data_IF_641659006719
#
_entry.id   IF_641659006719
#
_cell.length_a   1.000
_cell.length_b   1.000
_cell.length_c   1.000
_cell.angle_alpha   90.00
_cell.angle_beta   90.00
_cell.angle_gamma   90.00
#
_symmetry.space_group_name_H-M   'P 1'
#
loop_
_entity.id
_entity.type
_entity.pdbx_description
1 polymer ?
#
# COMPACT_ATOMS: atom_id res chain seq x y z
N UNK A 1 3.46 -32.42 20.21
CA UNK A 1 4.53 -32.84 19.60
C UNK A 1 5.79 -32.22 19.54
N UNK A 2 5.17 -31.61 18.17
CA UNK A 2 6.31 -30.21 17.40
C UNK A 2 6.79 -29.68 18.78
N UNK A 3 6.65 -28.96 19.28
CA UNK A 3 6.52 -28.34 20.49
C UNK A 3 7.61 -28.80 22.05
N UNK A 4 7.55 -30.39 21.97
CA UNK A 4 8.70 -31.01 22.88
C UNK A 4 9.72 -31.38 21.69
N UNK A 5 9.81 -31.87 20.59
CA UNK A 5 11.12 -32.05 19.27
C UNK A 5 11.83 -30.49 19.32
N UNK A 6 10.86 -29.53 19.71
CA UNK A 6 12.03 -28.12 19.41
C UNK A 6 12.86 -27.96 20.42
N UNK A 7 11.40 -28.28 21.46
CA UNK A 7 12.19 -28.23 23.00
C UNK A 7 13.82 -29.29 23.00
N UNK A 8 13.48 -30.57 22.55
CA UNK A 8 14.56 -31.40 23.03
C UNK A 8 15.74 -30.80 21.55
N UNK A 9 15.37 -30.29 20.46
CA UNK A 9 16.28 -30.21 19.30
C UNK A 9 16.98 -28.48 19.78
N UNK A 10 16.48 -27.52 19.88
CA UNK A 10 16.78 -26.39 20.56
C UNK A 10 17.11 -25.61 21.91
N UNK A 11 16.61 -26.36 23.04
CA UNK A 11 16.27 -25.64 24.36
C UNK A 11 17.13 -26.34 25.21
N UNK A 12 18.50 -26.00 25.68
CA UNK A 12 19.27 -26.79 26.71
C UNK A 12 19.71 -25.98 27.27
N UNK A 13 19.91 -26.16 28.81
CA UNK A 13 20.48 -25.33 29.92
C UNK A 13 22.14 -24.79 29.64
N UNK A 14 22.14 -24.60 28.47
CA UNK A 14 24.01 -23.81 28.02
C UNK A 14 24.13 -24.93 27.11
N UNK A 15 23.98 -25.65 26.30
CA UNK A 15 24.83 -26.71 25.33
C UNK A 15 23.97 -25.79 24.05
N UNK A 16 25.27 -25.80 22.97
CA UNK A 16 25.17 -25.19 21.48
C UNK A 16 24.43 -26.55 20.86
N UNK A 17 23.19 -26.25 20.29
CA UNK A 17 22.32 -27.35 19.48
C UNK A 17 23.18 -27.92 18.68
N UNK A 18 24.15 -27.36 17.84
CA UNK A 18 24.76 -28.58 16.97
C UNK A 18 26.10 -29.24 17.28
N UNK A 19 25.89 -29.24 18.62
CA UNK A 19 27.02 -30.62 19.14
C UNK A 19 26.17 -31.62 19.39
N UNK A 20 25.18 -31.61 19.57
CA UNK A 20 24.66 -32.77 19.83
C UNK A 20 23.92 -33.71 19.34
N UNK A 21 24.29 -35.14 19.21
CA UNK A 21 23.68 -35.99 18.90
C UNK A 21 22.38 -36.37 19.34
N UNK A 22 20.99 -36.46 18.89
CA UNK A 22 20.19 -37.09 19.08
C UNK A 22 19.10 -38.31 18.36
N UNK A 23 19.15 -39.22 18.77
CA UNK A 23 18.22 -40.04 18.27
C UNK A 23 17.43 -39.46 18.35
N UNK A 24 16.18 -39.04 17.32
CA UNK A 24 15.14 -38.09 16.94
C UNK A 24 13.81 -38.74 16.27
N UNK A 25 14.36 -40.39 16.05
CA UNK A 25 13.69 -41.13 14.98
C UNK A 25 12.03 -40.79 15.37
N UNK A 26 11.87 -41.37 16.38
CA UNK A 26 10.14 -41.62 16.77
C UNK A 26 9.69 -40.77 16.89
N UNK A 27 9.77 -38.87 17.89
CA UNK A 27 9.82 -37.73 17.64
C UNK A 27 9.63 -37.23 16.18
N UNK A 28 10.55 -36.99 15.33
CA UNK A 28 10.30 -36.47 13.98
C UNK A 28 9.37 -37.01 12.83
N UNK A 29 9.72 -38.13 13.04
CA UNK A 29 8.62 -38.67 12.20
C UNK A 29 7.28 -38.75 12.23
N UNK A 30 7.09 -38.90 13.78
CA UNK A 30 5.71 -38.56 14.30
C UNK A 30 4.93 -37.24 14.35
N UNK A 31 6.23 -36.09 13.96
CA UNK A 31 5.32 -35.19 14.23
C UNK A 31 5.82 -34.28 12.61
N UNK A 32 6.37 -35.21 11.68
CA UNK A 32 6.74 -34.95 10.46
C UNK A 32 6.45 -36.19 9.18
N UNK A 33 5.44 -36.76 9.20
CA UNK A 33 6.00 -37.94 8.72
C UNK A 33 6.40 -37.86 6.70
N UNK A 34 6.50 -36.89 6.66
CA UNK A 34 7.15 -36.97 5.32
C UNK A 34 8.53 -36.77 5.28
N UNK A 35 8.96 -36.84 6.32
CA UNK A 35 10.31 -36.85 6.63
C UNK A 35 11.03 -38.56 6.64
N UNK A 36 9.26 -39.22 6.04
CA UNK A 36 10.07 -40.73 6.07
C UNK A 36 10.76 -41.64 4.43
N UNK A 37 10.50 -39.97 3.87
CA UNK A 37 10.74 -40.32 2.19
C UNK A 37 12.37 -39.72 2.34
N UNK A 38 12.61 -39.36 3.40
CA UNK A 38 14.17 -39.18 2.91
C UNK A 38 15.07 -39.79 3.57
N UNK A 39 16.19 -40.82 2.40
CA UNK A 39 16.85 -41.60 2.25
C UNK A 39 18.02 -41.39 3.05
N UNK A 40 19.02 -39.89 3.43
CA UNK A 40 20.13 -39.97 4.34
C UNK A 40 19.34 -39.47 6.02
N UNK A 41 17.71 -39.32 6.18
CA UNK A 41 17.50 -39.32 7.49
C UNK A 41 17.07 -40.84 8.21
N UNK A 42 17.20 -41.91 7.23
CA UNK A 42 16.98 -43.34 8.02
C UNK A 42 18.80 -44.14 7.90
N UNK A 43 19.49 -43.24 7.13
CA UNK A 43 20.70 -43.64 7.49
C UNK A 43 21.85 -43.13 8.35
N UNK A 44 21.82 -42.69 8.49
CA UNK A 44 22.48 -41.68 9.95
C UNK A 44 22.06 -41.72 11.27
N UNK A 45 23.10 -42.26 12.23
CA UNK A 45 22.66 -42.99 13.61
C UNK A 45 22.75 -41.83 14.60
N UNK A 46 22.92 -40.55 13.94
CA UNK A 46 22.88 -39.43 14.84
C UNK A 46 22.42 -38.26 14.24
N UNK A 47 21.25 -37.36 14.41
CA UNK A 47 21.14 -36.54 13.69
C UNK A 47 21.57 -35.23 14.53
N UNK A 48 21.47 -33.88 14.29
CA UNK A 48 21.38 -33.05 14.98
C UNK A 48 19.92 -31.85 15.08
N UNK A 49 19.27 -31.98 15.88
CA UNK A 49 17.52 -31.89 16.04
C UNK A 49 17.80 -30.25 15.04
N UNK A 50 18.81 -29.34 14.95
CA UNK A 50 18.98 -28.76 13.75
C UNK A 50 18.71 -28.99 12.64
N UNK A 51 19.04 -30.25 12.16
CA UNK A 51 18.69 -30.58 10.76
C UNK A 51 17.35 -30.80 10.39
N UNK A 52 16.31 -30.65 11.34
CA UNK A 52 15.02 -31.12 10.81
C UNK A 52 14.52 -30.45 9.59
N UNK A 53 14.96 -28.86 10.11
CA UNK A 53 13.92 -28.40 9.06
C UNK A 53 14.85 -28.19 7.41
N UNK A 54 16.50 -28.75 7.57
CA UNK A 54 17.02 -28.85 6.04
C UNK A 54 16.49 -30.33 5.40
N UNK A 55 16.16 -31.60 5.85
CA UNK A 55 15.44 -32.55 6.15
C UNK A 55 14.39 -32.17 4.87
N UNK A 56 12.84 -31.82 6.17
CA UNK A 56 11.85 -31.12 5.55
C UNK A 56 12.00 -30.49 4.49
N UNK A 57 12.78 -29.48 3.62
CA UNK A 57 13.22 -28.53 2.96
C UNK A 57 13.75 -29.59 1.26
N UNK A 58 14.45 -30.78 2.38
CA UNK A 58 14.93 -31.30 1.13
C UNK A 58 13.79 -32.17 0.65
N UNK A 59 13.05 -32.82 1.38
CA UNK A 59 11.86 -33.41 0.96
C UNK A 59 10.66 -32.49 0.30
N UNK A 60 11.06 -31.41 0.14
CA UNK A 60 9.89 -30.29 -0.38
C UNK A 60 8.79 -30.14 0.59
N UNK A 61 8.85 -30.44 2.08
CA UNK A 61 7.77 -30.19 2.70
C UNK A 61 7.85 -28.59 3.52
N UNK A 62 7.59 -28.25 2.37
CA UNK A 62 7.86 -26.70 2.92
C UNK A 62 6.94 -25.54 3.64
N UNK A 63 5.51 -26.10 3.73
CA UNK A 63 4.60 -26.42 4.96
C UNK A 63 5.04 -26.72 6.42
N UNK A 64 5.55 -27.93 6.45
CA UNK A 64 6.43 -28.82 7.37
C UNK A 64 7.40 -27.84 7.86
N UNK A 65 8.18 -27.27 7.35
CA UNK A 65 9.64 -26.33 7.58
C UNK A 65 9.25 -25.30 8.01
N UNK A 66 8.17 -24.52 7.32
CA UNK A 66 7.37 -23.03 7.92
C UNK A 66 6.72 -23.42 8.81
N UNK A 67 6.23 -24.05 9.22
CA UNK A 67 5.70 -24.59 10.40
C UNK A 67 6.31 -25.04 11.54
N UNK A 68 7.26 -25.54 11.53
CA UNK A 68 8.54 -25.95 12.35
C UNK A 68 9.26 -24.36 12.97
N UNK A 69 9.79 -23.29 11.45
CA UNK A 69 10.34 -21.99 11.54
C UNK A 69 9.56 -20.87 12.83
N UNK A 70 7.99 -20.96 12.13
CA UNK A 70 7.10 -20.19 12.73
C UNK A 70 6.92 -20.62 14.38
N UNK A 71 6.72 -21.81 14.48
CA UNK A 71 6.28 -22.43 16.06
C UNK A 71 7.71 -21.94 16.73
N UNK A 72 8.96 -22.15 16.28
CA UNK A 72 10.37 -21.94 17.15
C UNK A 72 10.52 -20.21 17.32
N UNK A 73 9.54 -19.30 16.67
CA UNK A 73 9.72 -17.81 17.02
C UNK A 73 8.55 -17.31 18.13
N UNK A 74 7.53 -18.34 17.73
CA UNK A 74 6.42 -18.13 18.97
C UNK A 74 6.64 -19.07 20.09
N UNK A 75 7.72 -19.66 20.15
CA UNK A 75 8.04 -20.00 21.53
C UNK A 75 8.76 -19.12 22.15
N UNK A 76 9.38 -17.75 21.68
CA UNK A 76 9.63 -16.64 22.13
C UNK A 76 11.30 -16.75 22.65
N UNK A 77 12.43 -16.40 22.10
CA UNK A 77 13.71 -16.64 22.89
C UNK A 77 13.75 -15.86 24.17
N UNK A 78 13.32 -17.00 25.54
CA UNK A 78 13.62 -16.71 26.49
C UNK A 78 15.20 -15.99 27.16
N UNK A 79 15.09 -15.02 27.23
CA UNK A 79 16.21 -14.56 27.67
C UNK A 79 17.21 -15.02 29.35
N UNK A 80 17.69 -16.29 28.44
CA UNK A 80 18.42 -17.33 29.52
C UNK A 80 19.73 -17.35 29.14
N UNK A 81 19.96 -15.67 28.93
CA UNK A 81 21.77 -15.53 29.16
C UNK A 81 21.93 -15.70 27.53
N UNK A 82 23.79 -16.18 27.74
CA UNK A 82 24.73 -16.05 27.18
C UNK A 82 23.70 -17.39 25.44
N UNK A 83 22.87 -18.18 26.04
CA UNK A 83 23.10 -19.25 25.84
C UNK A 83 21.23 -19.08 24.74
N UNK A 84 20.60 -18.38 24.82
CA UNK A 84 19.27 -18.26 23.92
C UNK A 84 19.79 -17.50 22.80
N UNK A 85 20.99 -17.04 22.87
CA UNK A 85 21.73 -16.57 21.81
C UNK A 85 22.09 -17.72 21.11
N UNK A 86 22.80 -18.95 20.76
CA UNK A 86 22.98 -19.56 20.38
C UNK A 86 22.20 -20.67 19.66
N UNK A 87 21.12 -21.23 20.02
CA UNK A 87 19.92 -21.89 18.92
C UNK A 87 19.47 -20.95 17.83
N UNK A 88 19.13 -19.35 18.24
CA UNK A 88 18.99 -18.65 17.60
C UNK A 88 19.84 -18.36 16.51
N UNK A 89 20.89 -18.19 16.96
CA UNK A 89 22.00 -18.24 15.49
C UNK A 89 22.53 -19.14 15.04
N UNK A 90 21.97 -20.40 15.34
CA UNK A 90 22.16 -21.24 14.72
C UNK A 90 20.97 -21.54 13.92
N UNK A 91 19.79 -21.41 14.47
CA UNK A 91 18.57 -21.75 13.50
C UNK A 91 18.66 -20.39 12.07
N UNK A 92 19.03 -19.28 12.61
CA UNK A 92 19.14 -18.31 11.80
C UNK A 92 20.21 -18.83 10.37
N UNK A 93 21.55 -19.31 11.04
CA UNK A 93 22.38 -19.66 10.34
C UNK A 93 22.04 -20.80 9.03
N UNK A 94 21.29 -21.40 9.34
CA UNK A 94 20.06 -22.57 8.63
C UNK A 94 19.47 -21.89 7.94
N UNK A 95 18.42 -21.74 8.29
CA UNK A 95 17.34 -21.17 7.47
C UNK A 95 18.32 -19.70 6.35
N UNK A 96 18.94 -18.65 6.37
CA UNK A 96 20.23 -18.18 5.63
C UNK A 96 20.81 -19.17 5.01
N UNK A 97 21.24 -20.27 5.18
CA UNK A 97 21.73 -21.09 4.38
C UNK A 97 20.79 -21.87 3.37
N UNK A 98 19.65 -22.25 3.39
CA UNK A 98 18.83 -22.37 2.69
C UNK A 98 18.18 -21.90 1.58
N UNK A 99 17.98 -20.58 2.49
CA UNK A 99 17.81 -19.13 1.29
C UNK A 99 18.66 -18.82 0.38
N UNK A 100 19.94 -18.92 0.75
CA UNK A 100 21.14 -18.27 -0.51
C UNK A 100 21.28 -19.75 -1.45
N UNK A 101 21.04 -20.74 -1.05
CA UNK A 101 21.35 -22.12 -1.86
C UNK A 101 20.01 -22.02 -3.20
N UNK A 102 18.61 -21.66 -2.55
CA UNK A 102 17.76 -21.69 -3.39
C UNK A 102 17.82 -20.11 -4.21
N UNK A 103 18.42 -18.94 -3.84
CA UNK A 103 18.92 -17.90 -4.33
C UNK A 103 20.24 -18.69 -5.74
N UNK A 104 20.79 -19.54 -5.52
CA UNK A 104 22.11 -19.37 -5.77
C UNK A 104 21.35 -20.69 -6.80
N UNK A 105 20.49 -21.68 -6.52
CA UNK A 105 20.46 -22.37 -7.77
C UNK A 105 19.19 -22.39 -8.92
N UNK A 106 18.55 -20.98 -8.79
CA UNK A 106 17.40 -20.46 -9.43
C UNK A 106 17.61 -18.82 -9.69
N UNK A 107 18.86 -18.38 -9.31
CA UNK A 107 19.71 -16.90 -10.13
C UNK A 107 18.53 -15.96 -10.48
N UNK A 108 17.45 -15.92 -9.52
CA UNK A 108 16.32 -15.10 -9.99
C UNK A 108 14.95 -15.97 -10.85
N UNK A 109 15.21 -16.88 -11.35
CA UNK A 109 14.23 -17.68 -12.72
C UNK A 109 13.87 -18.98 -11.84
N UNK A 110 12.69 -18.35 -10.90
CA UNK A 110 11.85 -19.50 -9.52
C UNK A 110 11.78 -20.20 -10.82
N UNK A 111 11.98 -21.72 -10.53
CA UNK A 111 11.06 -22.93 -11.39
C UNK A 111 9.90 -23.28 -11.30
N UNK A 112 9.36 -22.56 -9.68
CA UNK A 112 8.25 -23.27 -9.22
C UNK A 112 7.13 -22.10 -8.30
N UNK A 113 5.74 -21.68 -7.96
CA UNK A 113 5.41 -21.05 -7.29
C UNK A 113 5.83 -21.15 -5.40
N UNK A 114 5.70 -22.05 -5.27
CA UNK A 114 6.08 -23.09 -3.93
C UNK A 114 7.05 -22.83 -3.69
N UNK A 115 8.09 -22.58 -4.46
CA UNK A 115 9.69 -22.67 -3.94
C UNK A 115 9.73 -21.04 -3.49
N UNK A 116 9.55 -20.21 -4.46
CA UNK A 116 9.05 -19.10 -4.28
C UNK A 116 8.68 -18.52 -2.90
N UNK A 117 7.33 -18.88 -2.81
CA UNK A 117 6.81 -18.23 -1.61
C UNK A 117 7.51 -18.98 -0.49
N UNK A 118 7.82 -20.65 -0.44
CA UNK A 118 8.50 -20.39 0.57
C UNK A 118 10.24 -19.77 0.87
N UNK A 119 10.65 -19.61 0.14
CA UNK A 119 11.78 -18.65 0.41
C UNK A 119 11.32 -17.39 0.86
N UNK A 120 10.68 -16.68 0.89
CA UNK A 120 9.83 -14.78 0.87
C UNK A 120 9.96 -15.27 2.36
N UNK A 121 7.95 -16.45 2.83
CA UNK A 121 8.01 -16.38 4.07
C UNK A 121 8.84 -16.82 5.10
N UNK A 122 10.08 -17.57 4.60
CA UNK A 122 11.34 -18.00 5.24
C UNK A 122 12.42 -16.73 5.80
N UNK A 123 12.32 -15.79 4.94
CA UNK A 123 12.73 -14.71 4.96
C UNK A 123 12.23 -13.69 5.82
N UNK A 124 10.97 -13.88 6.16
CA UNK A 124 10.19 -12.87 6.60
C UNK A 124 10.54 -13.22 8.15
N UNK A 125 10.52 -14.82 8.28
CA UNK A 125 10.75 -15.38 9.74
C UNK A 125 11.98 -15.26 10.32
N UNK A 126 13.12 -14.91 9.28
CA UNK A 126 14.41 -14.75 9.81
C UNK A 126 14.43 -13.04 10.29
N UNK A 127 13.89 -12.26 9.57
CA UNK A 127 13.66 -10.99 9.92
C UNK A 127 13.37 -10.86 11.79
N UNK A 128 12.33 -11.63 11.69
CA UNK A 128 11.35 -11.76 12.85
C UNK A 128 12.00 -12.20 14.14
N UNK A 129 12.97 -13.51 13.73
CA UNK A 129 14.08 -13.75 14.61
C UNK A 129 15.81 -12.70 14.78
N UNK A 130 15.66 -11.52 14.67
CA UNK A 130 17.10 -10.80 14.29
C UNK A 130 17.33 -9.97 15.50
N UNK A 131 16.11 -9.50 15.96
CA UNK A 131 15.86 -8.77 17.27
C UNK A 131 16.60 -9.11 18.18
N UNK A 132 16.51 -10.78 18.29
CA UNK A 132 16.99 -11.67 19.04
C UNK A 132 18.47 -11.97 19.15
N UNK A 133 19.31 -11.15 18.47
CA UNK A 133 20.78 -11.91 17.48
C UNK A 133 21.95 -10.62 17.78
N UNK A 134 21.42 -9.24 17.99
CA UNK A 134 21.85 -8.19 18.04
C UNK A 134 23.14 -7.95 18.77
N UNK A 135 24.65 -8.39 18.42
CA UNK A 135 25.47 -7.73 18.93
C UNK A 135 26.61 -8.63 18.44
N UNK A 136 26.49 -9.66 17.70
CA UNK A 136 27.91 -10.51 17.50
C UNK A 136 28.45 -10.87 16.14
N UNK A 137 27.67 -10.70 15.31
CA UNK A 137 28.21 -11.06 14.03
C UNK A 137 27.24 -10.14 12.79
N UNK A 138 28.11 -9.70 11.61
CA UNK A 138 27.52 -9.28 10.99
C UNK A 138 26.64 -10.34 10.35
N UNK A 139 25.37 -10.41 10.01
CA UNK A 139 24.97 -11.34 8.95
C UNK A 139 25.07 -11.04 7.55
N UNK A 140 25.50 -12.39 6.72
CA UNK A 140 25.68 -12.53 5.25
C UNK A 140 24.29 -11.81 4.70
N UNK A 141 23.34 -11.25 5.03
CA UNK A 141 21.76 -11.22 4.46
C UNK A 141 21.58 -10.49 4.45
N UNK A 142 22.33 -8.82 4.64
CA UNK A 142 21.85 -7.35 4.41
C UNK A 142 22.43 -7.48 3.20
N UNK A 143 23.50 -8.44 2.39
CA UNK A 143 24.08 -8.33 1.34
C UNK A 143 22.69 -8.45 0.16
N UNK A 144 23.05 -6.98 0.01
CA UNK A 144 21.57 -6.70 -1.84
C UNK A 144 21.79 -8.10 -2.91
N UNK A 145 22.37 -8.86 -2.81
CA UNK A 145 22.64 -10.17 -3.80
C UNK A 145 21.33 -11.21 -2.99
N UNK A 146 21.41 -11.05 -2.09
CA UNK A 146 19.92 -12.44 -1.29
C UNK A 146 18.45 -11.22 -1.68
N UNK A 147 18.64 -10.39 -0.91
CA UNK A 147 17.26 -9.65 -1.11
C UNK A 147 17.02 -9.59 -2.81
N UNK A 148 18.02 -8.53 -3.37
CA UNK A 148 17.91 -8.80 -5.10
C UNK A 148 17.52 -10.14 -5.58
N UNK A 149 18.10 -11.22 -5.33
CA UNK A 149 17.30 -11.96 -6.13
C UNK A 149 16.52 -12.79 -5.71
N UNK A 150 15.78 -12.51 -4.31
CA UNK A 150 14.06 -13.20 -3.98
C UNK A 150 13.43 -12.40 -4.53
N UNK A 151 13.65 -10.73 -4.52
CA UNK A 151 12.65 -10.06 -5.09
C UNK A 151 13.26 -9.80 -6.63
N UNK A 152 14.26 -10.40 -7.21
CA UNK A 152 14.20 -9.86 -8.21
C UNK A 152 13.23 -9.70 -9.48
N UNK A 153 12.67 -10.85 -9.13
CA UNK A 153 11.35 -10.51 -10.31
C UNK A 153 10.86 -9.72 -10.25
N UNK A 154 10.48 -8.75 -8.56
CA UNK A 154 9.57 -7.61 -8.19
C UNK A 154 10.47 -6.42 -8.38
N UNK A 155 11.87 -6.97 -8.95
CA UNK A 155 12.85 -5.64 -8.43
C UNK A 155 13.02 -5.13 -9.96
N UNK A 156 13.67 -6.25 -11.01
CA UNK A 156 13.68 -6.59 -12.60
C UNK A 156 12.07 -6.04 -13.25
N UNK A 157 10.71 -6.23 -12.59
CA UNK A 157 9.47 -5.25 -12.65
C UNK A 157 9.94 -3.83 -12.08
N UNK A 158 10.57 -3.65 -11.15
CA UNK A 158 11.13 -2.34 -10.57
C UNK A 158 12.37 -1.41 -11.12
N UNK A 159 12.95 -2.12 -12.00
CA UNK A 159 13.82 -1.50 -12.85
C UNK A 159 13.53 -1.31 -13.73
N UNK A 160 12.99 -2.01 -14.57
CA UNK A 160 11.92 -1.75 -15.83
C UNK A 160 11.56 -0.62 -15.17
N UNK A 161 10.91 -0.14 -14.17
CA UNK A 161 9.78 0.78 -13.97
C UNK A 161 11.06 2.04 -13.25
N UNK A 162 12.12 1.87 -13.37
CA UNK A 162 12.91 3.14 -12.33
C UNK A 162 14.71 2.82 -13.37
N UNK A 163 15.00 2.48 -14.46
CA UNK A 163 15.81 2.32 -15.00
C UNK A 163 16.20 4.33 -15.59
N UNK A 164 17.79 4.24 -15.75
CA UNK A 164 18.71 5.54 -15.31
C UNK A 164 17.87 6.44 -16.42
N UNK A 165 16.73 7.24 -16.69
CA UNK A 165 16.60 7.80 -17.38
C UNK A 165 15.84 9.37 -16.32
N UNK A 166 16.39 10.74 -16.57
CA UNK A 166 15.81 11.60 -16.04
C UNK A 166 14.44 11.21 -15.78
N UNK A 167 13.84 11.24 -14.46
CA UNK A 167 12.27 11.10 -13.87
C UNK A 167 11.57 9.54 -14.05
N UNK A 168 10.92 9.76 -12.41
CA UNK A 168 10.31 8.11 -12.12
C UNK A 168 9.52 8.07 -12.98
N UNK A 169 9.41 7.38 -14.63
CA UNK A 169 8.03 7.47 -15.28
C UNK A 169 7.50 5.63 -14.34
N UNK A 170 6.49 6.44 -13.78
CA UNK A 170 5.23 5.46 -13.48
C UNK A 170 5.27 4.58 -11.83
N UNK A 171 5.76 4.73 -11.08
CA UNK A 171 4.60 3.91 -9.50
C UNK A 171 3.71 4.92 -9.18
N UNK A 172 3.35 6.39 -10.23
CA UNK A 172 2.31 7.06 -9.84
C UNK A 172 1.10 6.37 -10.44
N UNK A 173 0.52 5.61 -11.64
CA UNK A 173 -0.52 4.77 -12.52
C UNK A 173 -1.16 3.92 -11.22
N UNK A 174 -0.42 3.11 -9.96
CA UNK A 174 -0.30 1.91 -10.03
C UNK A 174 -0.61 2.01 -8.43
N UNK A 175 -0.92 2.91 -7.76
CA UNK A 175 -1.66 2.66 -6.67
C UNK A 175 -2.97 1.73 -6.17
N UNK A 176 -3.73 2.05 -7.51
CA UNK A 176 -4.90 1.42 -7.47
C UNK A 176 -5.19 0.12 -8.20
N UNK A 177 -4.27 -0.45 -9.28
CA UNK A 177 -4.06 -1.22 -10.08
C UNK A 177 -4.65 -2.36 -9.52
N UNK A 178 -5.29 -3.26 -10.53
CA UNK A 178 -5.44 -4.50 -10.29
C UNK A 178 -4.68 -5.64 -9.97
N UNK A 179 -3.35 -5.34 -10.27
CA UNK A 179 -2.76 -6.37 -9.31
C UNK A 179 -2.11 -6.25 -8.21
N UNK A 180 -2.72 -5.53 -7.50
CA UNK A 180 -2.54 -4.42 -6.00
C UNK A 180 -3.53 -4.68 -5.75
N UNK A 181 -4.87 -5.16 -5.80
CA UNK A 181 -6.14 -4.83 -4.94
C UNK A 181 -5.89 -5.50 -3.90
N UNK A 182 -6.09 -5.38 -2.81
CA UNK A 182 -6.07 -6.40 -1.24
C UNK A 182 -4.63 -6.12 -0.40
N UNK A 183 -3.59 -5.64 -1.44
CA UNK A 183 -2.32 -5.26 -0.88
C UNK A 183 -1.97 -4.27 0.24
N UNK A 184 -2.92 -4.29 1.76
CA UNK A 184 -3.03 -2.86 2.21
C UNK A 184 -1.81 -1.90 2.79
N UNK A 185 -0.85 -2.90 2.81
CA UNK A 185 1.15 -2.30 3.47
C UNK A 185 1.40 -1.52 2.40
N UNK A 186 1.08 -2.09 1.20
CA UNK A 186 1.72 -1.36 0.33
C UNK A 186 1.16 -0.25 -0.40
N UNK A 187 -0.29 -0.27 -0.66
CA UNK A 187 -1.18 1.09 -1.00
C UNK A 187 -0.48 2.25 0.13
N UNK A 188 -0.27 1.86 1.33
CA UNK A 188 -0.12 3.10 2.22
C UNK A 188 1.17 3.38 2.22
N UNK A 189 2.29 2.48 1.97
CA UNK A 189 3.82 2.97 1.78
C UNK A 189 3.30 3.59 0.25
N UNK A 190 3.00 3.10 -0.91
CA UNK A 190 3.07 3.80 -2.25
C UNK A 190 2.45 5.54 -1.41
N UNK A 191 1.04 5.54 -1.36
CA UNK A 191 0.56 7.21 -0.87
C UNK A 191 1.29 7.64 0.09
N UNK A 192 1.77 7.59 1.05
CA UNK A 192 2.84 7.99 1.71
C UNK A 192 4.21 8.59 1.18
N UNK A 193 4.53 7.54 0.25
CA UNK A 193 6.01 8.02 -0.82
C UNK A 193 6.16 9.13 -1.45
N UNK A 194 4.05 9.19 -2.02
CA UNK A 194 4.16 10.53 -3.04
C UNK A 194 3.64 11.59 -1.98
N UNK A 195 3.49 11.56 -0.92
CA UNK A 195 3.05 12.64 -0.41
C UNK A 195 4.53 13.12 0.02
N UNK A 196 5.46 12.71 0.40
CA UNK A 196 6.95 12.82 1.04
C UNK A 196 7.43 13.30 -0.27
N UNK A 197 7.39 12.92 -1.62
CA UNK A 197 8.17 13.35 -2.66
C UNK A 197 7.41 14.58 -3.25
N UNK A 198 6.32 15.12 -2.66
CA UNK A 198 5.34 16.12 -3.34
C UNK A 198 5.95 17.24 -2.17
N UNK A 199 6.43 17.04 -0.84
CA UNK A 199 6.70 17.82 -0.33
C UNK A 199 7.86 18.41 -0.02
N UNK A 200 8.88 17.40 -0.85
CA UNK A 200 10.18 17.65 -1.36
C UNK A 200 10.43 18.18 -2.71
N UNK A 201 9.03 18.92 -3.19
CA UNK A 201 9.08 19.29 -4.42
C UNK A 201 9.66 18.36 -5.98
N UNK A 202 9.43 17.51 -5.86
CA UNK A 202 10.14 16.18 -6.14
C UNK A 202 9.37 15.73 -8.01
N UNK A 203 8.36 16.15 -7.09
CA UNK A 203 7.14 15.45 -8.76
C UNK A 203 7.44 16.71 -9.88
N UNK A 204 7.34 16.52 -10.94
CA UNK A 204 7.10 17.30 -11.69
C UNK A 204 5.41 17.18 -12.32
N UNK A 205 5.37 18.48 -13.06
CA UNK A 205 3.66 18.73 -13.16
C UNK A 205 3.36 18.05 -14.69
N UNK A 206 4.16 17.57 -15.29
CA UNK A 206 3.77 16.59 -16.45
C UNK A 206 3.53 15.51 -16.10
N UNK A 207 4.45 14.38 -15.94
CA UNK A 207 4.38 12.88 -14.92
C UNK A 207 3.13 13.10 -14.26
N UNK A 208 2.52 14.32 -13.08
CA UNK A 208 1.31 14.24 -12.54
C UNK A 208 -0.11 14.30 -13.67
N UNK A 209 0.21 14.96 -14.42
CA UNK A 209 -0.96 15.18 -15.65
C UNK A 209 -1.26 13.99 -16.17
N UNK A 210 -0.29 13.05 -16.23
CA UNK A 210 -0.48 11.94 -17.22
C UNK A 210 -0.89 10.27 -16.18
N UNK A 211 -0.71 10.49 -14.78
CA UNK A 211 -0.92 9.84 -13.95
C UNK A 211 -2.47 10.21 -13.03
N UNK A 212 -2.77 11.42 -12.59
CA UNK A 212 -4.07 11.75 -12.01
C UNK A 212 -5.15 11.03 -12.84
N UNK A 213 -5.21 10.55 -14.01
CA UNK A 213 -6.42 9.95 -14.83
C UNK A 213 -6.85 8.69 -13.83
N UNK A 214 -5.34 8.04 -14.20
CA UNK A 214 -6.01 6.74 -13.79
C UNK A 214 -6.05 6.33 -12.37
N UNK A 215 -5.56 7.27 -11.40
CA UNK A 215 -5.61 7.27 -9.55
C UNK A 215 -7.11 7.74 -9.74
N UNK A 216 -8.10 8.55 -10.71
CA UNK A 216 -9.65 8.94 -10.12
C UNK A 216 -10.06 7.89 -10.85
N UNK A 217 -10.07 7.48 -11.62
CA UNK A 217 -10.57 6.41 -12.88
C UNK A 217 -10.80 5.07 -11.90
N UNK A 218 -9.48 4.56 -10.98
CA UNK A 218 -9.20 3.36 -10.26
C UNK A 218 -9.96 3.77 -8.49
N UNK A 219 -9.59 4.66 -7.91
CA UNK A 219 -9.85 5.44 -6.54
C UNK A 219 -11.10 4.29 -5.93
N UNK A 220 -12.10 4.38 -6.50
CA UNK A 220 -13.24 3.33 -5.92
C UNK A 220 -13.11 2.25 -5.65
N UNK A 221 -12.85 1.35 -6.94
CA UNK A 221 -12.82 -0.13 -6.97
C UNK A 221 -11.32 -0.03 -5.88
N UNK A 222 -10.38 0.59 -5.84
CA UNK A 222 -9.58 0.52 -4.93
C UNK A 222 -9.60 0.25 -3.71
N UNK A 223 -10.70 0.96 -3.02
CA UNK A 223 -10.80 1.57 -1.90
C UNK A 223 -11.69 0.59 -1.27
N UNK A 224 -12.60 0.15 -1.92
CA UNK A 224 -13.43 -1.01 -1.91
C UNK A 224 -12.94 -2.47 -1.34
N UNK A 225 -11.69 -2.69 -2.25
CA UNK A 225 -11.09 -4.18 -1.79
C UNK A 225 -9.96 -3.60 -0.38
N UNK A 226 -10.45 -2.44 0.25
CA UNK A 226 -9.16 -2.32 1.40
C UNK A 226 -10.34 -3.19 2.63
N UNK A 227 -9.71 -3.82 3.37
CA UNK A 227 -10.35 -4.33 4.53
C UNK A 227 -10.65 -3.21 5.62
N UNK A 228 -12.07 -3.35 6.40
CA UNK A 228 -12.95 -2.68 6.79
C UNK A 228 -12.08 -1.92 7.90
N UNK A 229 -11.39 -2.22 8.65
CA UNK A 229 -10.13 -2.06 9.78
C UNK A 229 -9.37 -1.04 9.38
N UNK A 230 -9.43 -1.11 7.98
CA UNK A 230 -7.82 -0.57 7.66
C UNK A 230 -8.27 0.82 6.58
N UNK A 231 -9.68 1.11 5.83
CA UNK A 231 -10.61 1.62 4.60
C UNK A 231 -10.34 2.94 5.71
N UNK A 232 -10.43 3.58 6.28
CA UNK A 232 -10.72 4.35 7.13
C UNK A 232 -9.16 5.53 6.63
N UNK A 233 -7.87 4.86 7.40
CA UNK A 233 -6.66 5.27 6.91
C UNK A 233 -5.93 5.36 5.65
N UNK A 234 -6.38 4.51 4.62
CA UNK A 234 -6.18 4.29 3.58
C UNK A 234 -7.07 6.04 2.54
N UNK A 235 -8.50 5.65 3.07
CA UNK A 235 -9.38 6.95 2.47
C UNK A 235 -8.94 8.27 2.80
N UNK A 236 -8.32 8.32 3.82
CA UNK A 236 -7.53 9.34 4.42
C UNK A 236 -6.34 10.06 3.87
N UNK A 237 -5.70 8.96 3.40
CA UNK A 237 -4.17 9.28 2.81
C UNK A 237 -4.81 9.43 0.71
N UNK A 238 -5.44 8.87 0.70
CA UNK A 238 -6.08 8.83 -0.87
C UNK A 238 -6.26 10.57 -0.70
N UNK A 239 -7.15 10.71 0.00
CA UNK A 239 -7.88 12.33 -0.19
C UNK A 239 -6.41 13.07 -0.23
N UNK A 240 -5.31 13.28 1.04
CA UNK A 240 -4.40 14.09 0.92
C UNK A 240 -3.97 13.86 -0.49
N UNK A 241 -3.56 12.77 -0.93
CA UNK A 241 -2.61 12.75 -1.77
C UNK A 241 -3.51 13.21 -3.46
N UNK A 242 -4.89 12.70 -3.44
CA UNK A 242 -5.70 13.66 -4.42
C UNK A 242 -5.65 14.82 -4.40
N UNK A 243 -5.65 15.24 -3.36
CA UNK A 243 -5.78 17.16 -2.92
C UNK A 243 -4.75 17.91 -2.91
N UNK A 244 -3.89 17.30 -2.56
CA UNK A 244 -1.66 17.25 -2.84
C UNK A 244 -1.55 17.52 -3.81
N UNK A 245 -1.37 16.23 -4.40
CA UNK A 245 -0.77 15.42 -5.22
C UNK A 245 -1.21 15.55 -6.47
N UNK A 246 -2.23 14.94 -7.06
CA UNK A 246 -3.35 14.56 -8.03
C UNK A 246 -4.56 16.11 -8.18
N UNK A 247 -4.17 17.09 -7.51
CA UNK A 247 -5.17 18.50 -7.36
C UNK A 247 -5.16 19.25 -9.04
N UNK A 248 -6.03 19.32 -9.50
CA UNK A 248 -6.52 19.60 -11.13
C UNK A 248 -5.27 21.04 -11.25
N UNK A 249 -5.43 21.66 -9.91
CA UNK A 249 -4.37 23.06 -10.38
C UNK A 249 -3.14 22.98 -10.23
N UNK A 250 -2.64 21.51 -10.43
CA UNK A 250 -1.09 21.14 -10.59
C UNK A 250 -0.77 20.61 -12.27
N UNK A 251 -1.89 20.50 -13.25
CA UNK A 251 -2.12 19.63 -14.18
C UNK A 251 -1.78 20.68 -15.61
N UNK A 252 -0.69 20.00 -16.54
CA UNK A 252 -0.66 21.12 -17.58
C UNK A 252 -1.86 20.36 -18.71
N UNK A 253 -2.27 21.68 -19.66
CA UNK A 253 -2.84 20.97 -20.66
C UNK A 253 -4.56 20.53 -20.39
N UNK A 254 -4.65 20.89 -18.95
CA UNK A 254 -6.36 20.66 -18.52
C UNK A 254 -7.46 20.82 -19.24
N UNK A 255 -7.66 21.91 -20.45
CA UNK A 255 -8.69 21.95 -21.40
C UNK A 255 -8.42 21.02 -22.10
N UNK A 256 -7.92 20.43 -23.15
CA UNK A 256 -6.90 19.28 -23.93
C UNK A 256 -7.62 17.92 -23.17
N UNK A 257 -7.40 17.79 -21.61
CA UNK A 257 -7.00 16.87 -20.46
C UNK A 257 -9.01 16.23 -21.05
N UNK A 258 -9.94 18.11 -20.33
CA UNK A 258 -11.28 17.79 -20.18
C UNK A 258 -12.03 17.30 -21.56
N UNK A 259 -11.48 17.91 -22.72
CA UNK A 259 -11.70 17.73 -23.72
C UNK A 259 -11.67 16.30 -24.35
N UNK A 260 -10.28 15.41 -24.20
CA UNK A 260 -10.35 14.21 -24.02
C UNK A 260 -11.07 13.13 -23.33
N UNK A 261 -11.87 13.65 -22.39
CA UNK A 261 -12.67 12.83 -20.97
C UNK A 261 -11.95 12.28 -20.13
N UNK A 262 -10.59 12.66 -20.45
CA UNK A 262 -9.53 12.14 -19.30
C UNK A 262 -9.49 12.22 -17.94
N UNK A 263 -10.19 13.83 -17.66
CA UNK A 263 -10.60 13.99 -16.70
C UNK A 263 -11.97 14.29 -15.93
N UNK A 264 -12.64 13.48 -16.88
CA UNK A 264 -13.97 13.34 -16.31
C UNK A 264 -14.10 12.53 -15.17
N UNK A 265 -13.56 11.19 -15.07
CA UNK A 265 -13.41 10.88 -13.78
C UNK A 265 -12.77 11.85 -11.93
N UNK A 266 -12.41 12.86 -12.41
CA UNK A 266 -11.38 13.72 -11.33
C UNK A 266 -12.85 14.36 -10.68
N UNK A 267 -13.68 15.02 -11.50
CA UNK A 267 -15.40 15.92 -11.38
C UNK A 267 -15.91 15.23 -10.42
N UNK A 268 -16.36 13.47 -10.86
CA UNK A 268 -16.89 13.02 -9.86
C UNK A 268 -16.31 12.39 -8.62
N UNK A 269 -15.61 11.74 -8.95
CA UNK A 269 -14.43 11.08 -7.71
C UNK A 269 -13.36 12.12 -6.39
N UNK A 270 -13.61 13.30 -6.87
CA UNK A 270 -12.97 14.29 -6.24
C UNK A 270 -13.89 14.65 -5.40
N UNK A 271 -15.20 15.31 -5.47
CA UNK A 271 -16.11 15.27 -4.21
C UNK A 271 -16.77 13.85 -3.60
N UNK A 272 -16.51 12.08 -4.32
CA UNK A 272 -16.90 11.74 -3.72
C UNK A 272 -16.03 11.11 -2.77
N UNK A 273 -14.78 11.17 -2.85
CA UNK A 273 -14.10 10.81 -1.73
C UNK A 273 -13.18 11.86 -0.82
N UNK A 274 -14.25 13.17 -0.62
CA UNK A 274 -14.58 13.77 0.48
C UNK A 274 -15.35 13.78 1.33
N UNK A 275 -16.74 12.98 0.35
CA UNK A 275 -17.97 12.18 1.10
C UNK A 275 -17.16 11.47 2.38
N UNK A 276 -15.96 10.42 1.54
CA UNK A 276 -15.81 9.40 2.31
C UNK A 276 -14.87 9.61 3.47
N UNK A 277 -14.10 10.46 3.14
CA UNK A 277 -13.38 11.15 4.45
C UNK A 277 -14.77 11.93 5.65
N UNK A 278 -16.02 12.51 4.91
CA UNK A 278 -16.74 12.67 6.09
C UNK A 278 -17.29 11.60 6.86
N UNK A 279 -17.94 10.38 5.84
CA UNK A 279 -18.72 9.43 6.56
C UNK A 279 -17.71 8.63 7.13
N UNK A 280 -16.36 8.58 7.65
CA UNK A 280 -15.11 8.25 8.05
C UNK A 280 -15.09 9.04 9.38
N UNK A 281 -15.92 9.99 9.38
CA UNK A 281 -16.24 10.41 11.36
C UNK A 281 -14.69 11.72 11.08
N UNK A 282 -14.84 12.33 10.14
CA UNK A 282 -13.56 13.63 10.05
C UNK A 282 -14.38 15.04 9.48
N UNK A 283 -14.28 16.06 10.46
CA UNK A 283 -14.84 17.09 9.97
C UNK A 283 -13.51 17.71 8.98
N UNK A 284 -14.17 17.99 7.80
CA UNK A 284 -13.86 18.64 6.60
C UNK A 284 -13.75 20.07 6.89
N UNK A 285 -12.44 20.64 6.83
CA UNK A 285 -12.75 22.29 7.00
C UNK A 285 -13.31 22.74 5.99
N UNK A 286 -13.52 24.43 5.53
CA UNK A 286 -14.11 24.74 4.67
C UNK A 286 -13.64 25.23 3.55
N UNK A 287 -11.79 24.72 4.05
CA UNK A 287 -10.66 24.59 2.64
C UNK A 287 -10.60 23.39 1.93
N UNK A 288 -11.16 22.47 2.57
CA UNK A 288 -10.79 20.75 2.67
C UNK A 288 -12.23 20.69 1.48
N UNK A 289 -13.01 21.17 2.09
CA UNK A 289 -14.47 21.10 1.16
C UNK A 289 -14.62 21.86 -0.43
N UNK A 290 -13.95 22.80 -0.24
CA UNK A 290 -12.93 23.81 -1.48
C UNK A 290 -12.62 23.11 -2.57
N UNK A 291 -11.48 22.93 -1.82
CA UNK A 291 -10.61 21.25 -2.74
C UNK A 291 -11.22 20.36 -3.71
N UNK A 292 -11.88 19.65 -2.68
CA UNK A 292 -13.34 18.65 -3.12
C UNK A 292 -13.89 19.13 -4.16
N UNK A 293 -13.87 20.11 -4.38
CA UNK A 293 -14.43 20.88 -5.76
C UNK A 293 -14.20 21.23 -6.84
N UNK A 294 -12.97 21.37 -6.40
CA UNK A 294 -11.41 22.08 -7.69
C UNK A 294 -11.87 21.45 -9.01
N UNK A 295 -12.02 20.16 -9.18
CA UNK A 295 -11.96 20.01 -10.86
C UNK A 295 -13.06 20.62 -11.38
N UNK A 296 -14.87 20.48 -10.44
CA UNK A 296 -15.78 20.78 -11.13
C UNK A 296 -15.60 22.30 -11.25
N UNK A 297 -15.40 22.87 -10.21
CA UNK A 297 -15.11 24.74 -10.53
C UNK A 297 -13.96 25.06 -11.56
N UNK A 298 -13.06 23.94 -11.99
CA UNK A 298 -12.05 24.45 -12.84
C UNK A 298 -12.62 24.25 -14.05
N UNK A 299 -13.50 22.90 -14.47
CA UNK A 299 -14.50 22.36 -15.72
C UNK A 299 -15.59 23.46 -15.86
N UNK A 300 -16.10 23.74 -14.75
CA UNK A 300 -17.26 25.23 -15.16
C UNK A 300 -16.43 26.55 -15.99
N UNK A 301 -15.00 26.92 -14.84
CA UNK A 301 -14.55 28.35 -15.75
C UNK A 301 -14.16 28.06 -17.25
N UNK A 302 -13.56 26.70 -17.65
CA UNK A 302 -13.42 26.87 -19.00
C UNK A 302 -14.12 26.65 -19.80
N UNK A 303 -15.54 25.85 -19.74
CA UNK A 303 -16.60 25.86 -20.47
C UNK A 303 -17.91 26.02 -20.30
N UNK A 304 -17.91 26.60 -18.91
CA UNK A 304 -19.26 27.51 -18.74
C UNK A 304 -20.42 26.61 -18.39
N UNK A 305 -21.46 26.46 -19.13
CA UNK A 305 -22.44 25.83 -19.04
C UNK A 305 -22.25 24.34 -19.71
N UNK A 306 -21.18 24.35 -20.85
CA UNK A 306 -21.03 23.04 -21.99
C UNK A 306 -20.15 22.01 -20.96
N UNK A 307 -19.42 22.34 -19.36
CA UNK A 307 -19.52 21.01 -18.62
C UNK A 307 -19.60 20.14 -18.43
N UNK A 308 -20.86 19.82 -18.66
CA UNK A 308 -21.76 18.55 -18.62
C UNK A 308 -21.73 17.82 -19.52
N UNK A 309 -20.65 17.81 -21.08
CA UNK A 309 -20.50 16.90 -22.06
C UNK A 309 -18.87 16.88 -21.52
N UNK A 310 -18.33 16.76 -20.24
CA UNK A 310 -17.40 16.38 -19.62
C UNK A 310 -17.69 15.26 -18.93
N UNK A 311 -18.75 15.12 -18.32
CA UNK A 311 -19.12 13.01 -17.90
C UNK A 311 -20.35 13.27 -18.39
N UNK A 312 -21.01 11.60 -17.97
CA UNK A 312 -22.03 10.97 -18.66
C UNK A 312 -23.29 11.31 -18.01
N UNK A 313 -24.61 11.21 -18.50
CA UNK A 313 -25.46 11.64 -17.67
C UNK A 313 -25.41 10.01 -16.57
N UNK A 314 -25.05 9.33 -16.43
CA UNK A 314 -25.31 8.63 -15.16
C UNK A 314 -24.58 9.42 -14.14
N UNK A 315 -23.27 9.71 -14.45
CA UNK A 315 -22.15 10.19 -13.69
C UNK A 315 -22.53 11.97 -13.50
N UNK A 316 -23.68 12.34 -13.77
CA UNK A 316 -24.00 13.30 -13.40
C UNK A 316 -25.31 13.50 -12.29
N UNK A 317 -26.15 12.55 -12.14
CA UNK A 317 -26.93 12.33 -11.42
C UNK A 317 -26.53 11.57 -10.26
N UNK A 318 -25.32 10.89 -10.22
CA UNK A 318 -24.65 10.38 -9.08
C UNK A 318 -23.71 11.55 -8.79
N UNK A 319 -23.02 12.80 -9.50
CA UNK A 319 -22.62 13.77 -8.94
C UNK A 319 -23.25 14.74 -8.29
N UNK A 320 -24.63 14.99 -8.31
CA UNK A 320 -25.91 15.92 -7.72
C UNK A 320 -25.89 14.92 -6.24
N UNK A 321 -25.96 13.28 -5.99
CA UNK A 321 -26.70 13.12 -5.19
C UNK A 321 -25.39 13.18 -4.14
N UNK A 322 -23.68 13.04 -4.42
CA UNK A 322 -22.85 13.14 -4.13
C UNK A 322 -22.40 14.36 -3.25
N UNK A 323 -22.75 15.44 -3.88
CA UNK A 323 -23.32 16.99 -3.86
C UNK A 323 -23.97 17.22 -2.50
N UNK A 324 -25.09 16.67 -3.07
CA UNK A 324 -26.33 16.77 -1.99
C UNK A 324 -26.32 16.47 -0.70
N UNK A 325 -24.90 15.11 -0.24
CA UNK A 325 -25.07 14.72 0.27
C UNK A 325 -23.68 15.20 1.24
N UNK A 326 -22.44 15.71 0.67
CA UNK A 326 -21.44 15.98 1.04
C UNK A 326 -21.81 17.71 1.71
N UNK A 327 -22.61 18.48 0.95
CA UNK A 327 -23.29 20.18 1.05
C UNK A 327 -24.30 19.68 1.89
N UNK A 328 -24.78 19.15 2.55
CA UNK A 328 -26.30 18.96 3.05
C UNK A 328 -26.25 19.89 4.76
N UNK A 329 -25.55 19.91 5.55
CA UNK A 329 -25.13 21.08 6.89
C UNK A 329 -24.25 21.95 6.47
N UNK A 330 -23.68 22.22 4.77
CA UNK A 330 -23.06 23.60 4.64
C UNK A 330 -24.07 24.75 4.00
N UNK A 331 -23.89 25.50 4.76
CA UNK A 331 -24.92 26.93 3.68
C UNK A 331 -24.04 27.59 2.71
N UNK A 332 -24.50 27.87 1.59
CA UNK A 332 -24.11 28.96 0.72
C UNK A 332 -23.29 29.85 1.27
N UNK A 333 -23.10 30.20 2.62
CA UNK A 333 -22.66 31.78 3.19
C UNK A 333 -21.09 31.17 4.04
N UNK A 334 -21.56 29.31 4.32
CA UNK A 334 -20.45 29.14 4.83
C UNK A 334 -19.37 29.01 4.14
N UNK A 335 -19.63 28.63 2.98
CA UNK A 335 -19.03 28.16 1.37
C UNK A 335 -18.51 29.22 0.87
N UNK A 336 -19.17 30.30 0.73
CA UNK A 336 -18.91 31.66 -0.25
C UNK A 336 -18.46 32.91 1.01
N UNK A 337 -17.22 32.61 1.58
CA UNK A 337 -16.32 33.18 2.64
C UNK A 337 -15.56 33.81 1.70
N UNK A 338 -15.14 33.85 0.34
CA UNK A 338 -14.54 34.16 -1.05
C UNK A 338 -15.84 34.34 -2.24
N UNK A 339 -15.18 34.69 -2.89
CA UNK A 339 -15.99 34.87 -4.28
C UNK A 339 -15.92 33.82 -5.43
N UNK A 340 -17.16 33.82 -5.52
CA UNK A 340 -16.93 31.76 -6.38
C UNK A 340 -17.23 32.55 -7.82
N UNK A 341 -16.42 31.96 -8.86
CA UNK A 341 -16.88 32.27 -10.28
C UNK A 341 -18.45 32.19 -10.62
N UNK A 342 -18.98 32.93 -11.20
CA UNK A 342 -20.20 32.94 -11.54
C UNK A 342 -20.89 31.64 -12.70
N UNK A 343 -19.85 31.02 -13.31
CA UNK A 343 -19.77 29.87 -13.69
C UNK A 343 -20.19 28.62 -12.91
N UNK A 344 -19.50 28.79 -11.79
CA UNK A 344 -19.76 27.62 -11.35
C UNK A 344 -20.41 27.67 -10.23
N UNK A 345 -20.66 29.09 -10.05
CA UNK A 345 -22.31 29.10 -8.98
C UNK A 345 -23.42 28.64 -10.11
N UNK A 346 -23.28 29.25 -11.44
CA UNK A 346 -24.81 28.48 -12.10
C UNK A 346 -24.55 26.73 -11.69
N UNK A 347 -23.13 26.19 -12.42
CA UNK A 347 -23.32 24.61 -12.24
C UNK A 347 -23.83 24.08 -10.98
N UNK A 348 -23.51 24.85 -9.60
CA UNK A 348 -24.07 24.24 -8.76
C UNK A 348 -25.51 24.43 -8.17
N UNK A 349 -26.36 26.09 -9.20
CA UNK A 349 -27.37 26.02 -8.87
C UNK A 349 -28.30 25.33 -10.12
N UNK A 350 -27.39 24.54 -11.12
CA UNK A 350 -28.54 23.90 -11.99
C UNK A 350 -28.16 22.13 -10.91
N UNK A 351 -27.45 21.75 -10.52
CA UNK A 351 -27.07 20.56 -9.74
C UNK A 351 -28.03 20.32 -8.64
N UNK A 352 -27.90 21.77 -7.48
CA UNK A 352 -28.70 21.45 -6.32
C UNK A 352 -29.53 23.17 -6.04
N UNK A 353 -30.56 22.95 -6.97
CA UNK A 353 -31.46 24.34 -7.11
C UNK A 353 -32.14 24.90 -5.67
N UNK A 354 -32.65 23.56 -5.07
CA UNK A 354 -33.21 23.95 -3.38
C UNK A 354 -32.18 24.60 -2.74
N UNK A 355 -30.79 24.70 -2.81
CA UNK A 355 -29.84 25.37 -2.03
C UNK A 355 -29.81 26.76 -1.67
N UNK A 356 -30.40 27.50 -3.04
CA UNK A 356 -30.12 29.01 -3.29
C UNK A 356 -28.77 29.54 -3.93
N UNK A 357 -28.05 28.67 -4.20
CA UNK A 357 -27.01 29.19 -4.88
C UNK A 357 -26.69 30.12 -5.57
N UNK A 358 -27.62 30.03 -6.49
CA UNK A 358 -27.97 31.52 -7.58
C UNK A 358 -28.19 32.90 -7.42
N UNK A 359 -29.06 33.10 -5.71
CA UNK A 359 -29.86 34.06 -5.34
C UNK A 359 -28.65 34.95 -4.59
N UNK A 360 -27.26 34.32 -4.08
CA UNK A 360 -26.07 35.35 -3.51
C UNK A 360 -25.36 35.57 -4.08
N UNK A 361 -25.21 35.26 -5.29
CA UNK A 361 -24.17 36.15 -6.57
C UNK A 361 -24.94 37.24 -7.20
N UNK A 362 -26.42 37.50 -7.21
CA UNK A 362 -27.23 38.49 -7.46
C UNK A 362 -27.36 39.11 -6.38
N UNK A 363 -26.94 38.90 -4.81
CA UNK A 363 -27.06 39.40 -3.96
C UNK A 363 -25.65 40.29 -3.57
N UNK A 364 -24.49 39.56 -3.99
CA UNK A 364 -23.14 40.20 -3.82
C UNK A 364 -22.98 41.33 -4.94
N UNK A 365 -23.85 41.54 -6.50
CA UNK A 365 -23.93 42.11 -7.28
C UNK A 365 -24.32 43.06 -6.99
N UNK A 366 -25.79 43.38 -6.32
CA UNK A 366 -26.06 44.53 -5.36
C UNK A 366 -25.70 44.78 -4.92
N UNK A 367 -24.43 44.01 -3.78
CA UNK A 367 -24.18 45.39 -3.03
C UNK A 367 -22.85 45.97 -4.18
N UNK A 368 -21.98 45.27 -4.61
CA UNK A 368 -21.21 45.83 -5.82
C UNK A 368 -21.65 47.32 -6.45
N UNK A 369 -23.07 46.96 -7.30
CA UNK A 369 -23.71 48.16 -6.96
C UNK A 369 -23.95 49.43 -6.25
N UNK A 370 -24.62 49.25 -5.16
CA UNK A 370 -24.60 50.16 -3.95
C UNK A 370 -23.70 50.66 -3.65
N UNK A 371 -22.78 49.99 -3.51
CA UNK A 371 -21.41 50.74 -3.18
C UNK A 371 -20.99 51.89 -4.34
N UNK A 372 -20.80 51.24 -5.34
CA UNK A 372 -20.63 52.28 -6.71
C UNK A 372 -21.51 53.09 -7.19
N UNK A 373 -22.57 53.18 -6.67
CA UNK A 373 -23.48 54.02 -7.24
C UNK A 373 -24.11 54.67 -5.72
N UNK A 374 -23.19 54.88 -4.74
CA UNK A 374 -23.42 55.49 -3.23
C UNK A 374 -21.93 56.45 -3.34
N UNK A 375 -21.30 56.51 -4.48
CA UNK A 375 -20.11 57.19 -4.69
C UNK A 375 -19.30 57.62 -3.19
N UNK A 376 -19.04 56.41 -2.68
CA UNK A 376 -18.03 56.65 -1.14
C UNK A 376 -16.79 55.63 -1.40
#
# INVERSE_FOLDING_TARGET
MLDRLIDVAYWTQGENPSRRSMEVSDLSMTAFPSLLECEGLLGSKTYQGIEIFKYLSDVCDYEGALTLARRLVDREPVDLGEDGLTWVAAALHMYSNRLQELCTLYKGEWGSSPDREFAIELHEITQQLRPYRDGVYAHPFDSGPVKTALYRVDLDFFDKLVGEGDLPKLVLRDVFSASRQGKHERQVEILNTLLSMNERNLLNEQDLTLAAPEFWEKLRSGIEHVSQDRRREVTLLAHRVGSDVFSINRMKDVKKNFLAKKFGPMILNQPWLALQVKNAGVDLSGKDMRDALKALEKASSLFERQWEGMVSNEQRVELKEILETLLSDISPDDFAKRKMPEAFVSVLSTLMHYKGWGQKVSDKKRDEILMSDLGL
#
